data_IF_469681924568
#
_entry.id   IF_469681924568
#
_cell.length_a   1.000
_cell.length_b   1.000
_cell.length_c   1.000
_cell.angle_alpha   90.00
_cell.angle_beta   90.00
_cell.angle_gamma   90.00
#
_symmetry.space_group_name_H-M   'P 1'
#
loop_
_entity.id
_entity.type
_entity.pdbx_description
1 polymer ?
#
# COMPACT_ATOMS: atom_id res chain seq x y z
N UNK A 1 -15.38 36.97 78.51
CA UNK A 1 -16.39 36.49 77.66
C UNK A 1 -16.29 36.74 76.10
N UNK A 2 -15.97 35.14 75.62
CA UNK A 2 -14.87 34.96 74.30
C UNK A 2 -16.48 35.77 73.15
N UNK A 3 -15.58 35.95 72.04
CA UNK A 3 -15.65 34.82 71.07
C UNK A 3 -14.42 35.59 69.96
N UNK A 4 -13.44 34.80 69.55
CA UNK A 4 -12.53 35.20 68.28
C UNK A 4 -13.56 34.88 66.97
N UNK A 5 -12.90 35.65 66.37
CA UNK A 5 -13.61 35.61 64.48
C UNK A 5 -12.69 35.22 63.47
N UNK A 6 -12.59 33.71 63.41
CA UNK A 6 -11.67 33.49 62.06
C UNK A 6 -12.48 32.87 60.75
N UNK A 7 -11.93 34.15 59.93
CA UNK A 7 -12.32 34.00 59.01
C UNK A 7 -11.71 32.82 57.84
N UNK A 8 -12.43 31.64 57.95
CA UNK A 8 -11.74 30.55 57.06
C UNK A 8 -11.99 31.04 55.59
N UNK A 9 -10.50 30.95 55.17
CA UNK A 9 -10.53 30.70 53.52
C UNK A 9 -10.82 29.47 52.63
N UNK A 10 -11.41 29.54 52.13
CA UNK A 10 -11.92 28.11 51.13
C UNK A 10 -11.82 28.55 49.71
N UNK A 11 -10.12 28.26 49.30
CA UNK A 11 -9.57 28.07 48.08
C UNK A 11 -10.35 27.07 47.27
N UNK A 12 -11.23 26.70 46.31
CA UNK A 12 -12.27 25.93 45.78
C UNK A 12 -10.72 25.81 44.41
N UNK A 13 -10.07 24.58 45.08
CA UNK A 13 -9.43 24.06 43.43
C UNK A 13 -10.30 22.94 42.66
N UNK A 14 -10.42 23.58 41.27
CA UNK A 14 -11.21 22.94 40.61
C UNK A 14 -10.08 22.17 39.63
N UNK A 15 -10.27 21.11 40.17
CA UNK A 15 -9.80 19.72 39.65
C UNK A 15 -10.57 18.93 38.80
N UNK A 16 -10.51 19.72 37.28
CA UNK A 16 -10.74 19.16 35.94
C UNK A 16 -9.90 17.98 36.09
N UNK A 17 -10.53 16.59 36.31
CA UNK A 17 -10.32 15.25 36.10
C UNK A 17 -10.33 15.12 34.60
N UNK A 18 -9.31 15.39 33.89
CA UNK A 18 -8.87 14.65 32.34
C UNK A 18 -9.40 12.79 32.72
N UNK A 19 -10.65 13.00 31.98
CA UNK A 19 -11.01 11.19 32.01
C UNK A 19 -10.42 10.96 30.47
N UNK A 20 -9.97 9.71 30.95
CA UNK A 20 -8.79 9.15 29.98
C UNK A 20 -9.96 8.66 28.30
N UNK A 21 -9.93 9.45 27.65
CA UNK A 21 -10.30 9.58 26.27
C UNK A 21 -9.87 7.80 25.75
N UNK A 22 -10.31 6.58 25.51
CA UNK A 22 -10.03 5.82 25.01
C UNK A 22 -9.49 5.87 23.74
N UNK A 23 -8.06 5.34 24.00
CA UNK A 23 -7.53 5.20 22.13
C UNK A 23 -8.26 4.41 21.24
N UNK A 24 -8.67 5.20 20.11
CA UNK A 24 -9.21 4.79 19.31
C UNK A 24 -8.03 4.12 18.16
N UNK A 25 -8.48 2.48 18.46
CA UNK A 25 -7.55 2.01 17.61
C UNK A 25 -7.40 2.23 15.81
N UNK A 26 -6.45 2.54 15.65
CA UNK A 26 -6.27 3.45 14.01
C UNK A 26 -6.64 2.06 13.22
N UNK A 27 -7.69 2.81 12.41
CA UNK A 27 -8.18 1.73 11.25
C UNK A 27 -7.24 1.21 10.76
N UNK A 28 -7.64 -0.75 10.28
CA UNK A 28 -6.16 -1.18 9.89
C UNK A 28 -5.96 -0.57 8.55
N UNK A 29 -4.91 -0.91 8.07
CA UNK A 29 -4.35 0.05 6.39
C UNK A 29 -3.84 -1.21 5.41
N UNK A 30 -4.16 -0.76 4.78
CA UNK A 30 -3.60 -2.46 3.70
C UNK A 30 -2.11 -2.19 3.47
N UNK A 31 -1.74 -3.22 2.56
CA UNK A 31 -0.39 -3.01 2.03
C UNK A 31 -0.15 -4.13 0.59
N UNK A 32 -0.03 -3.18 -0.35
CA UNK A 32 0.21 -3.37 -1.75
C UNK A 32 1.61 -4.17 -2.21
N UNK A 33 1.97 -5.36 -2.11
CA UNK A 33 3.39 -5.81 -2.76
C UNK A 33 3.12 -6.17 -3.67
N UNK A 34 3.97 -6.34 -4.33
CA UNK A 34 4.88 -6.84 -5.74
C UNK A 34 5.67 -8.42 -4.87
N UNK A 35 4.43 -9.61 -4.71
CA UNK A 35 5.21 -10.66 -4.49
C UNK A 35 5.66 -11.43 -5.28
N UNK A 36 5.41 -11.24 -6.34
CA UNK A 36 6.47 -12.33 -7.34
C UNK A 36 6.54 -11.90 -8.90
N UNK A 37 7.86 -11.38 -9.38
CA UNK A 37 8.07 -11.13 -10.56
C UNK A 37 8.87 -11.99 -11.78
N UNK A 38 7.99 -12.68 -12.91
CA UNK A 38 8.95 -13.82 -13.41
C UNK A 38 8.47 -13.89 -14.68
N UNK A 39 8.82 -14.80 -15.56
CA UNK A 39 8.35 -15.14 -16.94
C UNK A 39 7.71 -16.30 -17.25
N UNK A 40 7.05 -16.01 -17.81
CA UNK A 40 5.53 -16.91 -18.30
C UNK A 40 6.42 -17.63 -19.42
N UNK A 41 5.61 -18.73 -20.01
CA UNK A 41 6.16 -20.07 -20.98
C UNK A 41 6.49 -18.93 -22.51
N UNK A 42 5.84 -17.85 -22.46
CA UNK A 42 6.00 -16.74 -24.03
C UNK A 42 6.89 -15.95 -23.77
N UNK A 43 7.62 -15.98 -22.25
CA UNK A 43 9.03 -15.30 -21.95
C UNK A 43 8.15 -13.54 -21.83
N UNK A 44 6.77 -13.59 -21.73
CA UNK A 44 6.38 -12.35 -20.96
C UNK A 44 6.51 -12.21 -19.57
N UNK A 45 6.30 -11.08 -19.04
CA UNK A 45 6.62 -10.62 -17.86
C UNK A 45 5.59 -10.83 -17.16
N UNK A 46 5.61 -11.60 -16.11
CA UNK A 46 4.01 -11.60 -14.99
C UNK A 46 4.52 -10.83 -13.74
N UNK A 47 3.44 -10.42 -13.29
CA UNK A 47 3.62 -9.78 -12.12
C UNK A 47 2.29 -10.59 -11.23
N UNK A 48 2.54 -10.66 -9.73
CA UNK A 48 1.55 -10.97 -8.69
C UNK A 48 2.15 -10.12 -8.01
N UNK A 49 0.65 -9.66 -7.33
CA UNK A 49 0.44 -8.25 -6.85
C UNK A 49 -0.32 -8.76 -5.51
N UNK A 50 -0.34 -8.64 -3.99
CA UNK A 50 -1.23 -8.74 -2.71
C UNK A 50 -1.19 -7.37 -1.76
N UNK A 51 -2.57 -7.43 -1.77
CA UNK A 51 -2.61 -6.95 -0.15
C UNK A 51 -2.17 -7.34 0.79
N UNK A 52 -0.99 -7.70 1.32
CA UNK A 52 -0.53 -8.20 2.45
C UNK A 52 -1.01 -7.49 3.41
N UNK A 53 -1.64 -6.23 3.79
CA UNK A 53 -2.18 -5.54 5.11
C UNK A 53 -3.33 -6.19 5.59
N UNK A 54 -3.82 -5.81 6.92
CA UNK A 54 -5.07 -5.90 7.44
C UNK A 54 -6.15 -5.44 7.01
N UNK A 55 -5.92 -4.01 6.07
CA UNK A 55 -6.84 -3.29 6.13
C UNK A 55 -7.33 -3.69 4.35
N UNK A 56 -8.92 -3.01 4.32
CA UNK A 56 -9.20 -3.16 2.78
C UNK A 56 -8.61 -1.50 1.72
N UNK A 57 -8.53 -1.44 0.41
CA UNK A 57 -7.86 -0.82 -0.10
C UNK A 57 -8.82 0.19 -0.36
N UNK A 58 -9.01 1.58 -0.28
CA UNK A 58 -10.06 2.21 -0.49
C UNK A 58 -10.25 2.20 -2.05
N UNK A 59 -11.97 2.55 -2.14
CA UNK A 59 -12.28 2.22 -3.65
C UNK A 59 -11.27 3.48 -4.15
N UNK A 60 -11.04 4.44 -3.42
CA UNK A 60 -10.54 5.89 -4.42
C UNK A 60 -8.91 4.84 -5.66
N UNK A 61 -8.66 3.82 -4.76
CA UNK A 61 -7.44 3.39 -5.38
C UNK A 61 -8.08 2.79 -7.05
N UNK A 62 -9.12 2.38 -7.44
CA UNK A 62 -9.70 2.19 -8.90
C UNK A 62 -10.28 2.84 -9.55
N UNK A 63 -9.59 4.58 -9.26
CA UNK A 63 -10.44 5.52 -10.53
C UNK A 63 -9.11 5.07 -11.48
N UNK A 64 -10.13 5.29 -12.38
CA UNK A 64 -9.86 5.07 -14.14
C UNK A 64 -8.72 5.86 -14.81
N UNK A 65 -8.69 6.98 -13.62
CA UNK A 65 -7.95 8.46 -14.53
C UNK A 65 -6.29 8.04 -13.64
N UNK A 66 -5.43 8.23 -14.76
CA UNK A 66 -4.03 7.72 -13.99
C UNK A 66 -3.23 8.55 -13.32
N UNK A 67 -3.68 10.04 -12.79
CA UNK A 67 -3.18 10.68 -12.08
C UNK A 67 -3.80 10.32 -10.14
N UNK A 68 -4.68 9.75 -10.33
CA UNK A 68 -5.68 9.87 -9.35
C UNK A 68 -5.84 8.15 -8.62
N UNK A 69 -5.63 7.01 -10.03
CA UNK A 69 -5.39 5.44 -9.52
C UNK A 69 -3.95 5.29 -8.90
N UNK A 70 -4.25 4.38 -8.17
CA UNK A 70 -3.09 3.78 -7.61
C UNK A 70 -2.69 2.89 -8.94
N UNK A 71 -0.98 2.78 -9.03
CA UNK A 71 -0.45 1.94 -10.30
C UNK A 71 0.52 1.52 -10.07
N UNK A 72 1.22 0.43 -11.03
CA UNK A 72 2.29 0.03 -10.66
C UNK A 72 3.09 0.48 -12.48
N UNK A 73 4.17 0.35 -11.89
CA UNK A 73 5.10 0.83 -13.42
C UNK A 73 6.35 -0.63 -13.39
N UNK A 74 6.54 -0.75 -14.83
CA UNK A 74 7.74 -1.90 -15.32
C UNK A 74 8.61 -0.70 -15.74
N UNK A 75 10.18 -1.29 -15.24
CA UNK A 75 11.14 -0.56 -15.60
C UNK A 75 12.40 -1.94 -15.86
N UNK A 76 13.06 -1.14 -16.72
CA UNK A 76 14.35 -2.17 -17.15
C UNK A 76 15.21 -1.29 -17.04
N UNK A 77 15.65 -1.70 -16.31
CA UNK A 77 17.15 -0.78 -15.73
C UNK A 77 16.50 0.90 -14.72
N UNK A 78 16.70 1.65 -15.72
CA UNK A 78 16.58 3.25 -15.24
C UNK A 78 15.05 3.35 -16.29
N UNK A 79 14.72 2.83 -17.07
CA UNK A 79 13.77 2.97 -17.83
C UNK A 79 12.29 3.10 -17.76
N UNK A 80 11.49 3.58 -17.55
CA UNK A 80 10.10 3.51 -17.65
C UNK A 80 9.42 2.68 -18.65
N UNK A 81 9.06 1.34 -18.92
CA UNK A 81 8.67 0.98 -20.27
C UNK A 81 6.80 0.31 -20.36
N UNK A 82 6.59 0.90 -19.37
CA UNK A 82 5.00 -0.21 -19.24
C UNK A 82 4.47 0.58 -17.96
N UNK A 83 3.08 0.18 -17.74
CA UNK A 83 2.21 0.59 -16.27
C UNK A 83 1.27 -0.19 -16.29
N UNK A 84 0.47 -0.37 -15.37
CA UNK A 84 -0.88 -0.24 -15.54
C UNK A 84 -1.69 0.45 -14.18
N UNK A 85 -2.46 0.67 -14.15
CA UNK A 85 -3.65 0.85 -12.88
C UNK A 85 -4.01 -0.26 -12.45
N UNK A 86 -4.38 0.02 -11.27
CA UNK A 86 -5.46 -1.17 -10.69
C UNK A 86 -6.92 -1.42 -11.48
N UNK A 87 -7.34 -0.18 -11.85
CA UNK A 87 -8.80 -0.28 -12.47
C UNK A 87 -8.49 -1.33 -13.35
N UNK A 88 -7.43 -1.34 -14.41
CA UNK A 88 -7.35 -2.02 -15.44
C UNK A 88 -6.40 -3.83 -15.07
N UNK A 89 -5.84 -3.44 -14.19
CA UNK A 89 -5.03 -4.82 -13.47
C UNK A 89 -5.98 -6.12 -12.85
N UNK A 90 -6.94 -5.15 -12.12
CA UNK A 90 -7.66 -5.77 -10.75
C UNK A 90 -9.19 -5.46 -11.44
N UNK A 91 -9.58 -5.97 -12.23
CA UNK A 91 -10.89 -5.06 -12.52
C UNK A 91 -12.33 -5.96 -11.78
N UNK A 92 -12.08 -6.64 -11.12
CA UNK A 92 -13.00 -7.31 -10.36
C UNK A 92 -12.58 -7.16 -8.85
N UNK A 93 -11.39 -6.09 -8.18
CA UNK A 93 -11.24 -5.65 -7.41
C UNK A 93 -10.59 -6.58 -6.30
N UNK A 94 -10.00 -7.70 -6.89
CA UNK A 94 -9.80 -8.86 -5.72
C UNK A 94 -8.65 -8.20 -4.49
N UNK A 95 -7.63 -7.51 -5.06
CA UNK A 95 -7.01 -6.97 -3.95
C UNK A 95 -7.70 -5.63 -3.08
N UNK A 96 -8.45 -5.02 -2.48
CA UNK A 96 -9.45 -4.41 -2.31
C UNK A 96 -9.92 -5.44 -0.91
N UNK A 97 -9.48 -7.09 -0.65
CA UNK A 97 -9.88 -7.50 0.73
C UNK A 97 -8.43 -7.94 0.67
N UNK A 98 -8.13 -7.54 2.46
CA UNK A 98 -7.37 -8.38 3.01
C UNK A 98 -6.52 -9.68 2.38
N UNK A 99 -5.36 -10.18 2.06
CA UNK A 99 -4.66 -11.30 1.63
C UNK A 99 -5.32 -11.93 0.11
N UNK A 100 -6.33 -10.45 -0.78
CA UNK A 100 -6.33 -10.60 -2.14
C UNK A 100 -5.38 -10.71 -3.01
N UNK A 101 -5.49 -11.13 -4.09
CA UNK A 101 -3.70 -11.53 -4.92
C UNK A 101 -4.23 -11.77 -6.38
N UNK A 102 -3.63 -10.77 -7.40
CA UNK A 102 -4.14 -10.81 -8.69
C UNK A 102 -2.71 -10.97 -9.42
N UNK A 103 -2.50 -11.90 -10.55
CA UNK A 103 -1.56 -11.60 -11.93
C UNK A 103 -1.75 -11.13 -12.71
N UNK A 104 -1.17 -10.12 -13.17
CA UNK A 104 -0.66 -9.32 -14.82
C UNK A 104 0.13 -9.92 -15.21
N UNK A 105 -0.16 -9.85 -16.29
CA UNK A 105 0.73 -10.14 -17.66
C UNK A 105 0.83 -9.24 -18.50
N UNK A 106 2.40 -9.01 -18.78
CA UNK A 106 2.74 -7.32 -19.47
C UNK A 106 3.00 -7.89 -20.59
N UNK A 107 2.91 -7.26 -21.85
CA UNK A 107 2.63 -7.62 -23.18
C UNK A 107 4.40 -7.68 -23.84
N UNK A 108 5.21 -7.28 -22.51
CA UNK A 108 6.30 -7.32 -22.46
C UNK A 108 7.58 -8.33 -22.81
N UNK A 109 8.10 -8.96 -23.58
CA UNK A 109 8.84 -10.04 -23.55
C UNK A 109 10.40 -9.97 -23.36
N UNK A 110 11.09 -11.02 -22.47
CA UNK A 110 12.59 -10.97 -22.03
C UNK A 110 13.16 -11.90 -22.99
N UNK A 111 14.16 -11.70 -23.72
CA UNK A 111 14.83 -12.52 -24.34
C UNK A 111 16.24 -13.08 -24.36
N UNK A 112 16.96 -11.70 -23.20
CA UNK A 112 18.05 -12.23 -22.62
C UNK A 112 18.19 -12.09 -21.38
N UNK A 113 18.67 -12.14 -20.17
CA UNK A 113 18.85 -11.64 -18.65
C UNK A 113 18.67 -10.10 -18.62
N UNK A 114 17.82 -9.87 -18.18
CA UNK A 114 17.18 -8.42 -17.75
C UNK A 114 16.60 -8.17 -16.11
N UNK A 115 17.45 -6.80 -15.84
CA UNK A 115 16.89 -6.53 -14.53
C UNK A 115 15.76 -5.68 -14.53
N UNK A 116 14.28 -6.20 -14.05
CA UNK A 116 13.00 -5.82 -13.85
C UNK A 116 13.02 -5.49 -12.78
N UNK A 117 12.68 -4.09 -12.80
CA UNK A 117 11.95 -3.39 -11.20
C UNK A 117 10.57 -3.36 -11.82
N UNK A 118 9.89 -3.42 -10.91
CA UNK A 118 7.91 -3.28 -10.24
C UNK A 118 8.15 -2.42 -9.25
N UNK A 119 7.28 -1.35 -9.51
CA UNK A 119 7.16 -0.14 -8.30
C UNK A 119 5.24 -0.08 -8.57
N UNK A 120 5.20 -0.34 -7.25
CA UNK A 120 3.41 -0.48 -6.71
C UNK A 120 3.26 1.09 -5.99
N UNK A 121 2.15 1.53 -6.74
CA UNK A 121 1.66 2.76 -6.38
C UNK A 121 2.43 3.93 -5.99
N UNK A 122 3.35 4.21 -7.36
CA UNK A 122 4.05 4.78 -7.43
C UNK A 122 3.38 6.25 -7.31
N UNK A 123 2.09 6.52 -7.31
CA UNK A 123 1.79 7.63 -7.69
C UNK A 123 0.94 7.73 -6.33
N UNK A 124 1.67 7.16 -5.19
CA UNK A 124 0.76 7.83 -4.00
C UNK A 124 -0.40 7.18 -3.25
N UNK A 125 -1.44 7.02 -4.21
CA UNK A 125 -3.06 6.65 -4.06
C UNK A 125 -3.40 6.43 -2.77
N UNK A 126 -2.22 5.23 -2.18
CA UNK A 126 -2.87 4.46 -1.49
C UNK A 126 -2.42 4.52 -0.02
N UNK A 127 -3.01 5.33 1.30
CA UNK A 127 -2.22 5.23 2.86
C UNK A 127 -2.01 3.68 3.16
N UNK A 128 -0.60 3.05 3.31
CA UNK A 128 -0.30 1.92 3.14
C UNK A 128 -0.07 1.85 4.83
N UNK A 129 0.11 -0.10 4.88
CA UNK A 129 0.88 -0.31 6.55
C UNK A 129 2.27 0.04 6.46
N UNK A 130 2.95 -0.85 5.16
CA UNK A 130 4.20 -0.51 4.82
C UNK A 130 4.97 0.02 3.49
N UNK A 131 5.12 1.19 3.40
CA UNK A 131 5.43 1.79 1.81
C UNK A 131 7.01 1.30 1.43
N UNK A 132 7.49 0.70 2.54
CA UNK A 132 8.32 0.39 2.01
C UNK A 132 9.12 -0.99 1.40
N UNK A 133 7.65 -1.68 1.02
CA UNK A 133 7.71 -3.02 0.79
C UNK A 133 7.32 -2.65 -0.65
N UNK A 134 6.47 -1.91 -1.68
CA UNK A 134 5.95 -1.76 -3.04
C UNK A 134 6.82 -1.94 -3.88
N UNK A 135 8.35 -1.89 -3.81
CA UNK A 135 9.53 -1.79 -4.97
C UNK A 135 9.84 -3.58 -4.95
N UNK A 136 10.00 -4.03 -5.67
CA UNK A 136 10.48 -5.24 -6.07
C UNK A 136 11.29 -5.02 -7.56
N UNK A 137 12.44 -5.69 -7.51
CA UNK A 137 13.61 -5.90 -8.58
C UNK A 137 13.83 -7.55 -8.40
N UNK A 138 14.38 -7.90 -9.84
CA UNK A 138 14.59 -9.56 -9.80
C UNK A 138 15.54 -9.31 -11.38
N UNK A 139 16.53 -10.36 -11.62
CA UNK A 139 16.68 -10.33 -12.61
C UNK A 139 16.16 -11.60 -13.18
N UNK A 140 15.47 -11.54 -14.13
CA UNK A 140 14.86 -12.39 -15.03
C UNK A 140 16.01 -12.89 -16.11
N UNK A 141 16.06 -14.35 -16.29
CA UNK A 141 16.69 -14.99 -17.22
C UNK A 141 15.36 -15.87 -18.17
N UNK A 142 15.58 -15.48 -19.54
CA UNK A 142 14.81 -16.34 -20.19
C UNK A 142 15.35 -17.32 -20.29
N UNK A 143 14.79 -18.71 -20.38
CA UNK A 143 15.38 -20.03 -20.61
C UNK A 143 16.03 -20.11 -21.71
N UNK A 144 16.73 -21.21 -22.35
CA UNK A 144 16.99 -21.37 -23.64
C UNK A 144 16.06 -21.37 -25.00
N UNK A 145 16.16 -20.53 -25.11
CA UNK A 145 15.13 -20.12 -26.90
C UNK A 145 14.71 -21.50 -27.45
N UNK A 146 13.95 -21.89 -26.73
CA UNK A 146 13.16 -23.53 -27.79
C UNK A 146 12.49 -23.13 -28.95
#
# INVERSE_FOLDING_TARGET
>A
MNRRIAALAVLAALLCQALPVPAQEAAPKPDLVVDRVSLNQAGNIVVDIRNAGPGPLPDAAYRSTESFAACFVLMIGVQFVDFATLWAADPDRILRNPGGTITYTSPIRIQEPTAVRVWMDITEQVEEANEGNNIKQVLLNPGPAR
#
